data_IF_096777393401
#
_entry.id   IF_096777393401
#
_cell.length_a   1.000
_cell.length_b   1.000
_cell.length_c   1.000
_cell.angle_alpha   90.00
_cell.angle_beta   90.00
_cell.angle_gamma   90.00
#
_symmetry.space_group_name_H-M   'P 1'
#
loop_
_entity.id
_entity.type
_entity.pdbx_description
1 polymer ?
#
# COMPACT_ATOMS: atom_id res chain seq x y z
N UNK A 1 -3.25 -8.86 -9.58
CA UNK A 1 -3.84 -8.00 -7.97
C UNK A 1 -3.31 -6.57 -9.01
N UNK A 2 -4.46 -6.17 -9.55
CA UNK A 2 -4.10 -4.45 -9.36
C UNK A 2 -3.64 -3.78 -9.11
N UNK A 3 -2.41 -3.55 -8.51
CA UNK A 3 -1.65 -2.80 -7.23
C UNK A 3 -2.40 -1.18 -7.76
N UNK A 4 -3.13 -0.71 -6.43
CA UNK A 4 -3.83 1.05 -6.61
C UNK A 4 -2.15 1.73 -6.76
N UNK A 5 -2.55 2.25 -7.73
CA UNK A 5 -1.69 3.32 -7.40
C UNK A 5 -1.60 4.30 -6.40
N UNK A 6 -2.77 4.16 -5.96
CA UNK A 6 -3.52 5.85 -4.61
C UNK A 6 -2.70 4.81 -3.29
N UNK A 7 -2.78 3.69 -2.99
CA UNK A 7 -2.62 2.75 -1.85
C UNK A 7 -1.08 3.41 -1.72
N UNK A 8 0.24 2.45 -3.41
CA UNK A 8 1.24 3.33 -2.75
C UNK A 8 1.47 4.24 -2.53
N UNK A 9 0.74 5.62 -3.47
CA UNK A 9 1.21 7.33 -2.85
C UNK A 9 0.54 6.79 -1.40
N UNK A 10 -0.02 6.35 -0.88
CA UNK A 10 -0.95 6.82 0.57
C UNK A 10 0.57 5.95 1.61
N UNK A 11 0.69 5.04 1.07
CA UNK A 11 1.96 3.97 2.10
C UNK A 11 3.64 5.03 2.16
N UNK A 12 3.35 5.70 0.49
CA UNK A 12 4.75 6.53 0.07
C UNK A 12 4.65 7.49 1.13
N UNK A 13 3.61 8.49 1.17
CA UNK A 13 3.44 9.26 2.56
C UNK A 13 3.43 8.85 3.90
N UNK A 14 2.79 8.00 4.09
CA UNK A 14 2.79 7.91 5.28
C UNK A 14 4.46 7.37 6.39
N UNK A 15 5.30 6.96 5.20
CA UNK A 15 6.48 6.23 5.80
C UNK A 15 7.63 7.90 5.63
N UNK A 16 7.58 8.74 4.28
CA UNK A 16 8.03 10.10 3.96
C UNK A 16 7.79 10.89 4.68
N UNK A 17 6.89 10.97 5.07
CA UNK A 17 6.63 12.13 6.69
C UNK A 17 7.06 12.08 7.58
N UNK A 18 7.56 11.12 8.02
CA UNK A 18 7.87 10.45 9.25
C UNK A 18 9.45 11.21 9.34
N UNK A 19 9.93 11.59 8.18
CA UNK A 19 11.26 11.72 8.21
C UNK A 19 11.58 12.68 8.78
N UNK A 20 12.66 13.01 9.66
CA UNK A 20 12.86 13.84 10.25
C UNK A 20 13.10 15.51 9.61
N UNK A 21 13.68 15.85 8.40
CA UNK A 21 13.83 16.86 8.28
C UNK A 21 12.41 16.85 7.45
N UNK A 22 11.18 16.39 7.12
CA UNK A 22 10.56 16.66 6.43
C UNK A 22 9.26 17.42 7.80
N UNK A 23 9.33 17.21 9.01
CA UNK A 23 8.85 17.59 10.48
C UNK A 23 8.67 19.39 9.82
N UNK A 24 9.37 20.07 9.12
CA UNK A 24 9.22 21.42 8.89
C UNK A 24 8.42 21.61 7.62
N UNK A 25 7.90 20.98 7.02
CA UNK A 25 6.93 21.07 5.90
C UNK A 25 6.02 20.39 5.62
N UNK A 26 5.72 20.32 7.41
CA UNK A 26 4.39 19.32 7.88
C UNK A 26 2.67 19.98 7.63
N UNK A 27 2.81 21.13 8.04
CA UNK A 27 1.80 22.30 8.08
C UNK A 27 1.47 23.22 6.94
N UNK A 28 0.82 24.12 6.49
CA UNK A 28 1.10 25.57 6.40
C UNK A 28 1.84 26.19 6.58
N UNK A 29 2.52 27.03 6.14
CA UNK A 29 2.93 28.10 6.69
C UNK A 29 1.99 29.07 7.68
N UNK A 30 2.35 29.36 8.49
CA UNK A 30 1.90 30.47 9.42
C UNK A 30 2.88 31.72 9.32
N UNK A 31 2.50 33.28 8.94
CA UNK A 31 3.11 34.05 8.62
C UNK A 31 3.91 34.30 9.79
N UNK A 32 2.74 34.70 10.82
CA UNK A 32 3.08 35.27 12.36
C UNK A 32 3.63 34.05 13.15
N UNK A 33 3.28 32.90 13.23
CA UNK A 33 4.08 32.18 13.88
C UNK A 33 5.58 31.82 13.81
N UNK A 34 6.04 31.79 12.36
CA UNK A 34 6.74 31.32 11.74
C UNK A 34 7.79 32.74 11.51
N UNK A 35 7.19 33.67 11.82
CA UNK A 35 7.69 35.03 11.18
C UNK A 35 8.61 35.36 10.09
N UNK A 36 7.64 34.86 9.56
CA UNK A 36 7.44 35.02 7.32
C UNK A 36 6.84 35.96 7.68
N UNK A 37 6.64 36.98 7.72
CA UNK A 37 5.70 38.02 7.10
C UNK A 37 4.85 37.79 5.95
N UNK A 38 6.07 38.39 5.16
CA UNK A 38 5.91 38.93 3.47
C UNK A 38 6.02 36.98 2.66
N UNK A 39 5.77 35.87 3.13
CA UNK A 39 5.67 34.70 2.87
C UNK A 39 4.75 35.03 1.39
N UNK A 40 3.44 34.90 1.74
CA UNK A 40 1.87 35.07 0.78
C UNK A 40 2.86 36.27 -0.21
N UNK A 41 3.22 37.35 -0.29
CA UNK A 41 3.67 38.21 -0.97
C UNK A 41 4.59 37.63 -2.06
N UNK A 42 5.77 36.16 -1.59
CA UNK A 42 6.71 35.88 -2.50
C UNK A 42 6.16 34.54 -3.11
N UNK A 43 5.41 33.80 -2.77
CA UNK A 43 4.46 32.44 -2.81
C UNK A 43 3.51 32.70 -3.13
N UNK A 44 2.85 32.43 -4.37
CA UNK A 44 1.52 32.51 -5.06
C UNK A 44 0.72 31.01 -4.80
N UNK A 45 1.64 29.72 -4.54
CA UNK A 45 1.27 28.40 -4.71
C UNK A 45 1.49 27.87 -3.15
N UNK A 46 1.08 27.98 -2.04
CA UNK A 46 1.68 27.58 -1.00
C UNK A 46 1.26 25.88 -0.85
N UNK A 47 2.38 25.10 -0.73
CA UNK A 47 1.93 23.47 -0.52
C UNK A 47 2.38 23.45 0.76
N UNK A 48 2.02 21.93 1.54
CA UNK A 48 2.51 21.53 2.72
C UNK A 48 2.43 19.78 2.89
N UNK A 49 2.78 19.15 3.44
CA UNK A 49 2.77 17.77 3.13
C UNK A 49 1.42 17.19 4.13
N UNK A 50 0.94 17.90 5.07
CA UNK A 50 -0.38 17.77 5.34
C UNK A 50 -1.51 18.21 4.23
N UNK A 51 -1.53 19.07 3.63
CA UNK A 51 -2.11 19.72 2.38
C UNK A 51 -2.16 18.55 1.48
N UNK A 52 -1.16 18.04 0.90
CA UNK A 52 -0.73 17.14 -0.02
C UNK A 52 -1.57 15.95 0.53
N UNK A 53 -1.26 15.34 1.70
CA UNK A 53 -1.90 13.85 2.30
C UNK A 53 -3.58 14.09 1.89
N UNK A 54 -3.90 15.29 2.89
CA UNK A 54 -5.40 15.08 2.58
C UNK A 54 -5.96 15.28 1.10
N UNK A 55 -5.27 15.99 0.35
CA UNK A 55 -5.50 16.05 -1.51
C UNK A 55 -5.46 14.34 -1.64
N UNK A 56 -4.67 13.46 -1.60
CA UNK A 56 -4.77 11.92 -1.49
C UNK A 56 -5.83 11.42 -1.06
N UNK A 57 -6.18 11.63 0.12
CA UNK A 57 -6.96 10.86 0.71
C UNK A 57 -8.52 11.26 -0.34
N UNK A 58 -8.49 12.85 0.13
CA UNK A 58 -9.82 12.79 -0.68
C UNK A 58 -10.14 12.55 -2.00
N UNK A 59 -9.32 12.37 -3.03
CA UNK A 59 -9.03 12.02 -4.07
C UNK A 59 -9.35 13.09 -5.20
N UNK A 60 -8.29 14.29 -4.54
CA UNK A 60 -8.21 15.13 -5.65
C UNK A 60 -7.35 15.38 -6.73
N UNK A 61 -6.54 14.85 -6.53
CA UNK A 61 -5.93 14.24 -7.65
C UNK A 61 -6.36 13.20 -8.61
N UNK A 62 -6.23 13.77 -10.25
CA UNK A 62 -7.30 13.29 -11.16
C UNK A 62 -5.60 12.56 -11.50
N UNK A 63 -4.58 12.59 -11.09
CA UNK A 63 -3.31 11.98 -11.98
C UNK A 63 -2.27 12.14 -11.05
N UNK A 64 -1.41 11.04 -10.63
CA UNK A 64 -0.34 10.82 -9.67
C UNK A 64 0.64 12.21 -10.15
N UNK A 65 0.82 12.96 -11.35
CA UNK A 65 1.67 13.58 -12.13
C UNK A 65 1.61 15.34 -11.13
N UNK A 66 0.19 15.48 -11.05
CA UNK A 66 -0.51 16.27 -9.93
C UNK A 66 -0.02 15.81 -8.65
N UNK A 67 0.01 15.03 -8.08
CA UNK A 67 0.61 15.02 -6.45
C UNK A 67 2.48 15.20 -6.43
N UNK A 68 2.33 14.51 -7.35
CA UNK A 68 3.93 14.78 -7.63
C UNK A 68 4.58 16.06 -7.86
N UNK A 69 3.56 16.75 -8.60
CA UNK A 69 4.32 18.18 -8.87
C UNK A 69 4.25 18.93 -7.42
N UNK A 70 2.93 18.94 -7.03
CA UNK A 70 2.55 19.53 -5.50
C UNK A 70 3.64 19.18 -4.38
N UNK A 71 4.05 17.50 -3.96
CA UNK A 71 5.65 17.14 -3.29
C UNK A 71 6.57 18.25 -3.68
N UNK A 72 7.25 18.64 -5.13
CA UNK A 72 8.03 19.04 -5.52
C UNK A 72 7.75 20.65 -5.17
N UNK A 73 6.67 21.45 -5.15
CA UNK A 73 6.25 22.44 -5.00
C UNK A 73 6.30 23.05 -3.31
N UNK A 74 6.40 21.92 -2.54
CA UNK A 74 6.74 22.30 -1.63
C UNK A 74 8.13 22.78 -0.52
N UNK A 75 9.25 22.13 -1.45
CA UNK A 75 10.60 22.64 -1.18
C UNK A 75 11.01 23.44 -2.18
N UNK A 76 10.29 23.49 -3.58
CA UNK A 76 10.73 24.53 -4.19
C UNK A 76 10.23 26.14 -4.14
N UNK A 77 9.57 25.89 -3.26
CA UNK A 77 8.58 27.04 -2.48
C UNK A 77 9.80 27.85 -1.42
N UNK A 78 10.32 27.02 -0.32
CA UNK A 78 11.08 26.91 0.42
C UNK A 78 12.39 27.69 -0.12
N UNK A 79 12.74 27.01 -1.41
CA UNK A 79 14.36 27.59 -1.55
C UNK A 79 13.94 29.18 -2.26
N UNK A 80 12.72 28.99 -2.78
CA UNK A 80 12.41 30.43 -3.43
C UNK A 80 12.48 31.24 -2.64
N UNK A 81 11.48 30.82 -1.54
CA UNK A 81 11.49 32.43 -0.51
C UNK A 81 12.79 32.33 0.40
N UNK A 82 13.45 31.29 0.95
CA UNK A 82 14.57 31.52 1.19
C UNK A 82 16.15 32.25 0.51
N UNK A 83 16.12 31.60 -0.36
CA UNK A 83 17.46 32.05 -1.29
C UNK A 83 16.98 33.87 -1.46
N UNK A 84 15.93 34.45 -1.01
CA UNK A 84 15.68 36.04 -1.22
C UNK A 84 16.21 36.82 0.58
N UNK A 85 16.12 35.92 1.37
CA UNK A 85 15.93 36.09 2.80
C UNK A 85 18.00 35.34 3.05
N UNK A 86 18.87 35.37 2.91
CA UNK A 86 19.97 34.74 2.83
C UNK A 86 19.76 33.69 4.04
N UNK A 87 18.67 32.92 4.01
CA UNK A 87 18.98 31.98 5.04
C UNK A 87 19.08 30.32 4.24
N UNK A 88 20.58 30.52 4.16
CA UNK A 88 20.93 29.11 3.11
C UNK A 88 20.81 27.68 3.47
N UNK A 89 20.74 27.92 4.91
CA UNK A 89 20.61 26.48 5.55
C UNK A 89 19.04 25.49 5.16
N UNK A 90 17.87 26.30 5.00
CA UNK A 90 17.01 26.54 4.63
C UNK A 90 16.64 25.71 3.55
N UNK A 91 17.47 26.37 2.42
CA UNK A 91 17.95 26.09 0.62
C UNK A 91 18.54 24.75 0.79
N UNK A 92 19.64 24.51 1.50
CA UNK A 92 19.98 23.26 1.71
C UNK A 92 19.37 21.87 2.11
N UNK A 93 18.45 22.38 2.71
CA UNK A 93 17.63 21.32 3.65
C UNK A 93 16.35 21.00 2.62
N UNK A 94 15.92 22.14 2.07
CA UNK A 94 14.74 22.03 1.14
C UNK A 94 15.29 21.13 -0.08
N UNK A 95 16.94 21.68 -0.72
CA UNK A 95 17.34 21.17 -1.95
C UNK A 95 18.13 19.60 -1.72
N UNK A 96 18.23 19.22 -0.71
CA UNK A 96 18.50 18.09 0.05
C UNK A 96 17.43 17.19 -0.30
N UNK A 97 16.22 17.38 0.21
CA UNK A 97 14.66 16.89 0.18
C UNK A 97 13.97 16.61 -0.94
N UNK A 98 14.37 17.74 -1.55
CA UNK A 98 13.76 17.87 -3.10
C UNK A 98 14.42 16.82 -3.88
N UNK A 99 16.09 16.51 -4.31
CA UNK A 99 16.53 15.58 -4.37
C UNK A 99 16.12 14.32 -4.48
N UNK A 100 16.29 14.32 -2.76
CA UNK A 100 15.81 13.11 -2.45
C UNK A 100 14.59 12.23 -2.41
N UNK A 101 13.27 12.84 -2.49
CA UNK A 101 12.12 12.63 -3.47
C UNK A 101 12.08 12.64 -5.09
N UNK A 102 13.19 13.39 -5.50
CA UNK A 102 13.10 13.20 -6.75
C UNK A 102 14.01 11.67 -7.40
N UNK A 103 15.06 11.17 -6.28
CA UNK A 103 16.00 10.23 -6.49
C UNK A 103 15.10 8.79 -6.56
N UNK A 104 13.94 9.04 -5.30
CA UNK A 104 13.26 7.58 -4.72
C UNK A 104 12.10 7.97 -6.30
N UNK A 105 11.63 8.84 -6.26
CA UNK A 105 10.59 8.89 -7.44
C UNK A 105 10.88 8.09 -8.71
N UNK A 106 12.59 8.42 -8.80
CA UNK A 106 13.21 7.91 -10.54
C UNK A 106 13.37 6.28 -9.91
N UNK A 107 13.14 6.02 -9.05
CA UNK A 107 13.77 4.01 -8.99
C UNK A 107 12.28 3.68 -9.33
N UNK A 108 10.78 4.66 -9.43
CA UNK A 108 9.85 4.08 -9.65
C UNK A 108 9.18 4.28 -11.29
N UNK A 109 10.38 5.44 -12.16
CA UNK A 109 10.50 5.42 -13.49
C UNK A 109 9.17 5.54 -13.97
N UNK A 110 8.32 6.32 -13.87
CA UNK A 110 6.91 6.71 -14.63
C UNK A 110 6.91 7.38 -15.69
N UNK A 111 6.65 6.96 -17.05
CA UNK A 111 6.81 8.19 -18.68
C UNK A 111 5.02 7.75 -18.37
N UNK A 112 4.19 6.20 -18.39
CA UNK A 112 3.25 6.05 -18.62
C UNK A 112 3.09 5.13 -17.73
N UNK A 113 1.74 4.66 -17.73
CA UNK A 113 0.66 3.55 -17.35
C UNK A 113 1.40 2.21 -17.93
N UNK A 114 1.65 2.21 -18.85
CA UNK A 114 1.90 1.07 -19.82
C UNK A 114 3.02 0.71 -19.61
N UNK A 115 4.34 1.39 -19.33
CA UNK A 115 5.62 1.44 -19.02
C UNK A 115 5.44 0.36 -17.41
N UNK A 116 4.95 1.25 -17.09
CA UNK A 116 4.81 0.28 -15.31
C UNK A 116 4.48 -0.91 -15.21
N UNK A 117 3.12 -1.12 -15.77
CA UNK A 117 2.65 -2.55 -16.06
C UNK A 117 4.07 -3.32 -16.31
N UNK A 118 4.46 -3.59 -17.57
CA UNK A 118 5.53 -3.96 -18.43
C UNK A 118 6.96 -4.12 -16.77
N UNK A 119 7.36 -3.32 -16.29
CA UNK A 119 8.32 -3.06 -15.03
C UNK A 119 7.49 -3.55 -14.23
N UNK A 120 6.46 -4.06 -14.23
CA UNK A 120 5.88 -4.45 -12.57
C UNK A 120 5.58 -5.91 -12.76
N UNK A 121 5.41 -6.11 -13.58
CA UNK A 121 5.07 -7.44 -14.57
C UNK A 121 6.80 -8.61 -14.32
N UNK A 122 7.85 -7.34 -14.99
CA UNK A 122 9.22 -7.94 -15.46
C UNK A 122 9.33 -8.88 -13.84
N UNK A 123 9.47 -7.12 -12.38
CA UNK A 123 10.26 -7.57 -11.78
C UNK A 123 9.42 -8.66 -10.95
N UNK A 124 8.31 -8.63 -10.32
CA UNK A 124 7.02 -9.57 -10.22
C UNK A 124 7.92 -11.21 -10.80
N UNK A 125 8.10 -11.04 -12.02
CA UNK A 125 7.69 -12.10 -13.08
C UNK A 125 9.60 -12.59 -11.87
N UNK A 126 10.60 -11.77 -12.05
CA UNK A 126 11.85 -12.17 -11.28
C UNK A 126 12.07 -12.06 -9.88
N UNK A 127 11.21 -12.07 -9.08
CA UNK A 127 10.75 -12.13 -7.89
C UNK A 127 10.24 -13.61 -8.19
N UNK A 128 9.28 -13.95 -8.71
CA UNK A 128 8.98 -15.10 -8.93
C UNK A 128 9.70 -16.44 -8.69
N UNK A 129 10.41 -15.95 -9.61
CA UNK A 129 11.67 -16.92 -10.26
C UNK A 129 12.97 -17.12 -9.34
N UNK A 130 13.06 -15.74 -8.19
CA UNK A 130 13.78 -15.49 -7.21
C UNK A 130 13.35 -16.57 -5.99
N UNK A 131 12.04 -16.51 -6.06
CA UNK A 131 11.53 -16.61 -4.72
C UNK A 131 11.26 -18.85 -4.97
N UNK A 132 10.81 -18.75 -6.20
CA UNK A 132 11.28 -20.48 -6.83
C UNK A 132 12.46 -20.96 -6.99
N UNK A 133 13.30 -20.55 -6.46
CA UNK A 133 15.09 -21.46 -6.58
C UNK A 133 15.14 -21.11 -4.96
N UNK A 134 14.75 -19.79 -4.08
CA UNK A 134 15.15 -19.73 -2.93
C UNK A 134 14.94 -20.85 -2.00
N UNK A 135 16.13 -21.14 -0.89
CA UNK A 135 16.38 -22.89 -0.44
C UNK A 135 15.71 -22.30 0.89
N UNK A 136 15.49 -21.10 1.34
CA UNK A 136 14.33 -20.53 2.52
C UNK A 136 13.17 -20.35 2.50
N UNK A 137 12.26 -21.26 3.50
CA UNK A 137 10.64 -21.01 2.89
C UNK A 137 10.09 -19.42 3.85
N UNK A 138 9.68 -18.62 3.00
CA UNK A 138 9.27 -17.17 3.42
C UNK A 138 8.08 -17.50 4.40
N UNK A 139 8.04 -16.72 5.70
CA UNK A 139 7.15 -16.95 6.81
C UNK A 139 5.91 -16.42 6.86
N UNK A 140 5.25 -16.43 5.84
CA UNK A 140 3.48 -16.28 5.97
C UNK A 140 3.23 -17.72 5.78
N UNK A 141 4.03 -18.99 5.02
CA UNK A 141 3.29 -20.03 5.12
C UNK A 141 3.17 -20.87 6.10
N UNK A 142 3.93 -20.32 6.94
CA UNK A 142 3.87 -22.15 7.75
C UNK A 142 3.44 -22.38 8.21
N UNK A 143 2.00 -21.26 9.26
CA UNK A 143 0.83 -21.31 9.81
C UNK A 143 0.18 -22.12 8.52
N UNK A 144 -0.23 -21.30 7.35
CA UNK A 144 -1.15 -21.27 6.48
C UNK A 144 -1.15 -22.56 5.74
N UNK A 145 0.13 -23.30 5.44
CA UNK A 145 1.33 -24.39 5.01
C UNK A 145 0.57 -25.67 6.06
N UNK A 146 0.65 -25.52 7.53
CA UNK A 146 0.28 -26.38 8.27
C UNK A 146 -1.05 -26.48 8.79
N UNK A 147 -2.25 -25.38 8.01
CA UNK A 147 -3.15 -25.63 8.16
C UNK A 147 -3.57 -26.06 6.79
N UNK A 148 -3.36 -26.37 5.73
CA UNK A 148 -3.83 -27.14 4.68
C UNK A 148 -2.71 -28.24 4.33
N UNK A 149 -1.87 -28.72 4.99
CA UNK A 149 -0.97 -30.00 5.09
C UNK A 149 -2.09 -30.91 6.31
N UNK A 150 -2.53 -30.12 7.33
CA UNK A 150 -3.53 -30.96 8.20
C UNK A 150 -4.90 -31.33 7.89
N UNK A 151 -5.36 -29.98 6.84
CA UNK A 151 -6.68 -30.48 6.32
C UNK A 151 -6.73 -31.57 5.43
N UNK A 152 -5.80 -31.77 4.63
CA UNK A 152 -5.82 -33.11 3.37
C UNK A 152 -5.63 -34.43 4.50
N UNK A 153 -5.84 -33.95 5.81
CA UNK A 153 -5.85 -35.49 6.46
C UNK A 153 -7.15 -35.78 7.40
N UNK A 154 -8.05 -34.45 7.53
CA UNK A 154 -9.08 -34.47 7.92
C UNK A 154 -10.43 -35.26 7.97
N UNK A 155 -11.20 -35.35 8.19
CA UNK A 155 -12.47 -35.99 7.67
C UNK A 155 -13.46 -34.37 7.43
N UNK A 156 -14.59 -34.61 6.68
CA UNK A 156 -15.18 -33.28 6.53
C UNK A 156 -15.54 -32.82 7.42
N UNK A 157 -16.17 -30.73 8.13
CA UNK A 157 -16.65 -30.70 8.75
C UNK A 157 -18.03 -30.93 8.82
N UNK A 158 -18.24 -31.32 10.05
CA UNK A 158 -20.06 -31.97 9.98
C UNK A 158 -20.77 -30.55 9.92
N UNK A 159 -21.71 -30.93 9.31
CA UNK A 159 -22.61 -29.74 8.44
C UNK A 159 -23.01 -28.77 9.56
N UNK A 160 -23.55 -29.21 10.60
CA UNK A 160 -23.40 -28.00 12.00
C UNK A 160 -22.84 -27.32 12.36
N UNK A 161 -21.42 -27.36 12.42
CA UNK A 161 -20.46 -26.41 12.68
C UNK A 161 -20.24 -25.54 11.09
N UNK A 162 -20.60 -26.06 10.11
CA UNK A 162 -20.32 -25.32 9.16
C UNK A 162 -21.15 -23.80 9.40
N UNK A 163 -21.88 -23.26 9.70
CA UNK A 163 -22.47 -22.08 9.87
C UNK A 163 -21.91 -21.28 10.66
N UNK A 164 -21.20 -21.75 11.66
CA UNK A 164 -20.30 -21.42 12.82
C UNK A 164 -19.15 -20.96 12.14
N UNK A 165 -18.23 -21.58 11.48
CA UNK A 165 -17.34 -21.38 10.68
C UNK A 165 -17.65 -20.20 9.65
N UNK A 166 -18.13 -20.21 8.83
CA UNK A 166 -18.81 -19.52 8.17
C UNK A 166 -18.65 -17.62 8.76
N UNK A 167 -19.43 -17.71 10.13
CA UNK A 167 -19.36 -16.60 10.77
C UNK A 167 -18.08 -15.94 11.04
N UNK A 168 -17.52 -17.13 11.80
CA UNK A 168 -15.86 -16.44 11.66
C UNK A 168 -14.88 -16.33 10.61
N UNK A 169 -15.56 -16.70 9.60
CA UNK A 169 -14.54 -16.39 8.67
C UNK A 169 -15.31 -14.76 8.23
N UNK A 170 -16.50 -14.64 7.96
CA UNK A 170 -16.90 -13.18 7.67
C UNK A 170 -16.19 -12.24 8.57
N UNK A 171 -16.10 -12.70 10.02
CA UNK A 171 -15.20 -11.74 10.53
C UNK A 171 -14.15 -11.27 10.48
N UNK A 172 -13.46 -12.47 9.72
CA UNK A 172 -11.58 -12.60 9.55
C UNK A 172 -12.20 -11.89 8.26
N UNK A 173 -12.76 -11.64 7.24
CA UNK A 173 -12.66 -11.16 5.98
C UNK A 173 -12.76 -9.53 6.10
N UNK A 174 -12.84 -8.94 7.41
CA UNK A 174 -12.65 -7.66 7.79
C UNK A 174 -11.43 -7.20 7.92
N UNK A 175 -10.85 -7.73 8.18
CA UNK A 175 -9.39 -7.35 8.45
C UNK A 175 -8.22 -7.93 7.25
N UNK A 176 -7.39 -7.17 6.29
CA UNK A 176 -6.90 -7.06 5.19
C UNK A 176 -5.25 -8.20 5.47
N UNK A 177 -5.20 -8.28 6.67
CA UNK A 177 -4.15 -9.32 6.85
C UNK A 177 -4.35 -11.04 6.47
N UNK A 178 -5.81 -11.23 7.47
CA UNK A 178 -6.27 -12.09 7.67
C UNK A 178 -7.15 -12.67 6.08
N UNK A 179 -8.10 -11.59 5.18
CA UNK A 179 -8.28 -11.63 4.23
C UNK A 179 -7.24 -12.06 3.06
N UNK A 180 -5.93 -11.84 3.29
CA UNK A 180 -4.65 -12.41 2.21
C UNK A 180 -4.76 -13.63 2.87
N UNK A 181 -4.24 -14.09 4.15
CA UNK A 181 -4.06 -15.64 4.42
C UNK A 181 -5.55 -16.56 4.05
N UNK A 182 -7.04 -16.18 3.75
CA UNK A 182 -7.96 -16.96 3.34
C UNK A 182 -7.61 -16.99 1.89
N UNK A 183 -7.29 -16.32 1.51
CA UNK A 183 -6.82 -16.40 -0.29
C UNK A 183 -5.62 -17.08 -0.18
N UNK A 184 -4.72 -17.28 0.09
CA UNK A 184 -3.51 -18.44 -0.10
C UNK A 184 -4.28 -19.64 0.39
N UNK A 185 -4.89 -19.69 1.27
CA UNK A 185 -5.48 -21.23 1.56
C UNK A 185 -6.15 -21.45 0.37
N UNK A 186 -7.60 -21.06 -0.05
CA UNK A 186 -8.22 -21.25 -0.85
C UNK A 186 -7.28 -21.22 -2.64
N UNK A 187 -6.33 -20.56 -2.35
CA UNK A 187 -5.70 -20.83 -3.82
C UNK A 187 -5.06 -22.16 -3.75
N UNK A 188 -4.26 -22.77 -2.92
CA UNK A 188 -3.77 -23.88 -2.59
C UNK A 188 -4.22 -25.12 -2.49
N UNK A 189 -5.98 -25.02 -2.05
CA UNK A 189 -6.77 -26.40 -1.60
C UNK A 189 -7.75 -26.07 -3.05
N UNK A 190 -8.14 -25.01 -3.75
CA UNK A 190 -8.75 -25.17 -4.57
C UNK A 190 -8.78 -24.53 -5.76
N UNK A 191 -8.33 -25.01 -6.70
CA UNK A 191 -7.52 -25.19 -8.08
C UNK A 191 -8.52 -24.47 -8.67
N UNK A 192 -9.72 -24.72 -8.95
CA UNK A 192 -10.81 -24.15 -9.57
C UNK A 192 -10.97 -22.67 -9.36
N UNK A 193 -10.77 -21.93 -8.84
CA UNK A 193 -11.21 -20.84 -8.55
C UNK A 193 -11.09 -20.00 -9.57
N UNK A 194 -11.69 -19.53 -10.73
CA UNK A 194 -11.65 -18.56 -11.83
C UNK A 194 -12.56 -17.10 -10.82
N UNK A 195 -11.43 -16.33 -10.88
CA UNK A 195 -12.12 -15.19 -10.59
C UNK A 195 -13.01 -14.38 -11.61
N UNK A 196 -14.40 -14.08 -11.11
CA UNK A 196 -14.84 -13.58 -11.99
C UNK A 196 -14.32 -12.13 -12.30
N UNK A 197 -14.25 -11.28 -12.97
CA UNK A 197 -13.82 -10.57 -13.25
C UNK A 197 -14.35 -8.99 -13.60
N UNK A 198 -15.73 -8.70 -12.88
CA UNK A 198 -16.74 -8.20 -13.27
C UNK A 198 -16.80 -6.73 -12.02
N UNK A 199 -16.63 -7.10 -10.50
CA UNK A 199 -16.62 -6.55 -9.75
C UNK A 199 -15.82 -6.34 -8.35
N UNK A 200 -15.15 -5.14 -7.92
CA UNK A 200 -14.40 -5.09 -6.73
C UNK A 200 -14.72 -5.72 -5.59
N UNK A 201 -15.95 -7.13 -5.88
CA UNK A 201 -16.30 -8.11 -4.59
C UNK A 201 -15.73 -9.35 -4.95
N UNK A 202 -15.00 -10.04 -4.16
CA UNK A 202 -14.85 -11.50 -3.92
C UNK A 202 -16.09 -11.82 -3.43
N UNK A 203 -17.12 -12.98 -4.41
CA UNK A 203 -17.81 -13.88 -3.70
C UNK A 203 -17.24 -15.22 -3.52
N UNK A 204 -17.13 -16.12 -2.51
CA UNK A 204 -16.74 -17.08 -2.41
C UNK A 204 -18.30 -17.77 -1.95
N UNK A 205 -18.42 -18.61 -2.57
CA UNK A 205 -19.26 -20.01 -2.80
C UNK A 205 -19.06 -21.42 -1.41
N UNK A 206 -18.96 -20.96 -0.45
CA UNK A 206 -19.01 -21.82 0.47
C UNK A 206 -19.34 -23.32 -0.26
N UNK A 207 -20.36 -23.64 -0.58
CA UNK A 207 -20.85 -25.19 -1.44
C UNK A 207 -20.38 -25.78 -2.54
N UNK A 208 -19.59 -24.70 -2.78
CA UNK A 208 -19.05 -25.22 -3.99
C UNK A 208 -17.39 -25.14 -3.29
N UNK A 209 -16.91 -25.00 -2.87
CA UNK A 209 -15.31 -25.59 -2.05
C UNK A 209 -15.83 -26.97 -1.98
N UNK A 210 -14.10 -27.77 -2.03
CA UNK A 210 -13.59 -29.17 -1.51
C UNK A 210 -13.67 -28.87 -0.28
N UNK A 211 -13.82 -30.31 0.43
CA UNK A 211 -13.67 -30.51 2.00
C UNK A 211 -11.99 -30.17 2.53
N UNK A 212 -11.35 -30.22 1.38
CA UNK A 212 -9.91 -29.41 1.84
C UNK A 212 -9.69 -28.24 1.90
N UNK A 213 -10.44 -27.53 1.55
CA UNK A 213 -10.60 -26.32 1.57
C UNK A 213 -11.39 -25.85 2.48
N UNK A 214 -12.51 -26.43 3.22
CA UNK A 214 -13.24 -25.89 4.38
C UNK A 214 -12.49 -26.42 5.24
N UNK A 215 -11.81 -27.14 5.41
CA UNK A 215 -10.80 -27.96 6.48
C UNK A 215 -9.95 -26.76 7.06
N UNK A 216 -9.25 -26.32 5.79
CA UNK A 216 -8.21 -25.67 6.06
C UNK A 216 -8.26 -24.34 6.65
N UNK A 217 -9.37 -23.77 6.27
CA UNK A 217 -10.35 -22.72 6.23
C UNK A 217 -11.03 -22.54 7.92
N UNK A 218 -11.21 -23.61 8.48
CA UNK A 218 -11.86 -23.92 9.62
C UNK A 218 -10.41 -23.54 10.52
N UNK A 219 -9.69 -24.48 10.23
CA UNK A 219 -8.24 -24.67 11.36
C UNK A 219 -7.79 -23.06 11.14
N UNK A 220 -7.82 -22.34 10.32
CA UNK A 220 -7.24 -20.99 10.31
C UNK A 220 -8.21 -19.87 11.14
N UNK A 221 -9.63 -20.22 10.90
CA UNK A 221 -10.40 -19.02 11.85
C UNK A 221 -10.57 -19.45 13.03
N UNK A 222 -10.63 -20.98 13.47
CA UNK A 222 -10.67 -21.08 15.05
C UNK A 222 -9.47 -21.04 15.28
N UNK A 223 -8.04 -20.45 15.02
CA UNK A 223 -7.22 -19.84 15.95
C UNK A 223 -7.16 -18.34 16.72
N UNK A 224 -8.66 -17.74 15.99
CA UNK A 224 -8.50 -16.49 16.39
C UNK A 224 -10.08 -16.26 17.36
N UNK A 225 -10.74 -17.57 17.57
CA UNK A 225 -11.85 -17.50 18.10
C UNK A 225 -11.71 -18.83 19.33
#
# INVERSE_FOLDING_TARGET
>A
MTVNVWELITNFMTIFNEGPLNKAFLNPVDPEKDQLSDYYNIITQPMDLTTVKNKVLNREYKTPDQWYNDMCLIYQNAITYHSSKNNQHWCDIAAFLLKDFKDLASQYNYATLSDWNSIYTAEMKKLGQLLEKSSVAQGIDDFVSGCVKRAEKMQPIPPQDVPIMVKSLETCLEDPEKKRCILAILKKTQKNLTAEKETDTLTINIAELNNNSLNALNLYVRSFT
#
